data_IF_859170666036
#
_entry.id   IF_859170666036
#
_cell.length_a   1.000
_cell.length_b   1.000
_cell.length_c   1.000
_cell.angle_alpha   90.00
_cell.angle_beta   90.00
_cell.angle_gamma   90.00
#
_symmetry.space_group_name_H-M   'P 1'
#
loop_
_entity.id
_entity.type
_entity.pdbx_description
1 polymer ?
#
# COMPACT_ATOMS: atom_id res chain seq x y z
N UNK A 1 60.20 31.50 67.20
CA UNK A 1 59.50 31.37 66.70
C UNK A 1 58.21 31.61 67.48
N UNK A 2 58.01 32.70 67.46
CA UNK A 2 56.63 33.70 66.53
C UNK A 2 55.35 32.61 66.61
N UNK A 3 54.56 33.22 68.21
CA UNK A 3 53.18 34.13 67.38
C UNK A 3 52.49 33.06 67.24
N UNK A 4 51.01 32.86 68.23
CA UNK A 4 49.96 33.95 68.76
C UNK A 4 49.08 33.46 67.71
N UNK A 5 47.48 32.95 68.87
CA UNK A 5 46.36 33.10 68.05
C UNK A 5 46.05 34.37 67.52
N UNK A 6 45.47 34.64 66.47
CA UNK A 6 44.64 35.64 66.08
C UNK A 6 42.83 35.12 66.24
N UNK A 7 41.65 35.49 66.31
CA UNK A 7 40.20 35.49 65.97
C UNK A 7 39.92 36.13 64.84
N UNK A 8 39.06 35.16 63.94
CA UNK A 8 38.65 35.28 62.25
C UNK A 8 37.24 35.58 62.48
N UNK A 9 36.06 36.96 62.61
CA UNK A 9 35.32 37.06 62.65
C UNK A 9 34.26 36.50 61.62
N UNK A 10 33.44 36.40 61.37
CA UNK A 10 32.24 36.31 60.30
C UNK A 10 32.46 37.12 59.33
N UNK A 11 31.89 36.71 58.16
CA UNK A 11 31.57 38.03 56.79
C UNK A 11 30.50 36.48 56.09
N UNK A 12 29.74 36.24 56.11
CA UNK A 12 28.76 35.89 54.71
C UNK A 12 28.38 36.86 53.76
N UNK A 13 29.26 36.28 52.59
CA UNK A 13 29.15 37.38 51.16
C UNK A 13 27.89 36.33 50.98
N UNK A 14 26.70 37.15 50.97
CA UNK A 14 25.33 36.74 50.28
C UNK A 14 25.72 37.70 48.68
N UNK A 15 25.86 36.36 47.97
CA UNK A 15 25.82 36.42 46.50
C UNK A 15 24.08 36.81 45.72
N UNK A 16 24.01 38.04 45.49
CA UNK A 16 22.89 37.99 44.95
C UNK A 16 22.25 37.20 43.92
N UNK A 17 21.32 36.20 43.78
CA UNK A 17 20.81 35.49 41.90
C UNK A 17 20.33 36.81 41.11
N UNK A 18 21.45 37.18 40.55
CA UNK A 18 20.85 37.81 38.98
C UNK A 18 19.71 36.57 38.70
N UNK A 19 18.65 37.85 38.63
CA UNK A 19 17.34 36.96 38.00
C UNK A 19 17.00 37.76 36.71
N UNK A 20 17.63 37.10 35.53
CA UNK A 20 17.87 36.76 34.23
C UNK A 20 16.04 36.83 34.04
N UNK A 21 15.22 37.65 33.18
CA UNK A 21 14.02 37.63 33.13
C UNK A 21 13.66 37.35 31.89
N UNK A 22 13.60 35.89 31.62
CA UNK A 22 13.39 35.34 31.05
C UNK A 22 12.40 36.04 29.84
N UNK A 23 12.42 36.56 28.31
CA UNK A 23 11.78 36.69 27.69
C UNK A 23 10.18 36.36 27.43
N UNK A 24 9.33 37.02 27.85
CA UNK A 24 7.69 36.18 27.69
C UNK A 24 7.59 36.18 26.14
N UNK A 25 7.69 35.11 25.82
CA UNK A 25 6.89 34.56 24.07
C UNK A 25 5.79 35.17 24.57
N UNK A 26 5.43 36.43 24.24
CA UNK A 26 4.14 36.65 23.29
C UNK A 26 3.71 35.85 22.30
N UNK A 27 2.85 35.08 22.78
CA UNK A 27 2.13 34.04 22.09
C UNK A 27 1.44 34.78 20.99
N UNK A 28 1.75 35.28 20.00
CA UNK A 28 0.72 36.13 19.10
C UNK A 28 0.17 35.21 18.17
N UNK A 29 -1.37 35.06 18.38
CA UNK A 29 -2.38 34.54 17.75
C UNK A 29 -2.73 35.23 16.74
N UNK A 30 -2.16 34.44 15.65
CA UNK A 30 -2.09 35.34 13.54
C UNK A 30 -3.23 34.60 13.36
N UNK A 31 -4.09 33.74 13.80
CA UNK A 31 -5.45 32.97 13.56
C UNK A 31 -6.69 33.95 13.60
N UNK A 32 -7.79 33.22 12.87
CA UNK A 32 -8.86 33.97 13.16
C UNK A 32 -9.49 33.80 14.63
N UNK A 33 -10.11 34.39 14.83
CA UNK A 33 -10.58 34.31 16.35
C UNK A 33 -12.24 33.51 15.79
N UNK A 34 -11.88 32.11 16.51
CA UNK A 34 -13.28 31.12 16.00
C UNK A 34 -13.52 30.90 17.23
N UNK A 35 -15.15 30.85 17.43
CA UNK A 35 -15.84 30.36 18.41
C UNK A 35 -15.54 29.11 19.27
N UNK A 36 -15.68 28.55 19.77
CA UNK A 36 -15.33 27.26 20.54
C UNK A 36 -16.73 26.18 19.87
N UNK A 37 -15.71 25.16 18.81
CA UNK A 37 -16.40 24.21 18.09
C UNK A 37 -16.66 24.45 16.62
N UNK A 38 -15.92 25.85 15.94
CA UNK A 38 -16.10 25.95 14.56
C UNK A 38 -15.15 25.81 13.87
N UNK A 39 -14.81 24.83 12.97
CA UNK A 39 -13.64 24.30 12.28
C UNK A 39 -12.98 25.59 11.35
N UNK A 40 -11.94 25.54 11.36
CA UNK A 40 -11.29 26.85 10.56
C UNK A 40 -10.50 25.74 9.10
N UNK A 41 -11.00 25.51 8.01
CA UNK A 41 -10.74 24.80 6.88
C UNK A 41 -9.22 25.91 6.28
N UNK A 42 -8.32 24.92 6.07
CA UNK A 42 -7.26 24.98 5.31
C UNK A 42 -7.19 24.39 4.07
N UNK A 43 -6.57 24.28 3.12
CA UNK A 43 -6.06 23.36 1.87
C UNK A 43 -4.95 22.94 2.18
N UNK A 44 -4.28 21.70 2.41
CA UNK A 44 -3.16 20.90 2.64
C UNK A 44 -2.63 20.21 0.83
N UNK A 45 -1.96 21.00 0.23
CA UNK A 45 -1.86 20.21 -1.16
C UNK A 45 -0.45 19.55 -0.89
N UNK A 46 -0.67 18.42 -0.57
CA UNK A 46 0.73 17.49 -0.75
C UNK A 46 1.12 17.05 -2.17
N UNK A 47 2.17 17.23 -2.44
CA UNK A 47 3.02 16.75 -4.10
C UNK A 47 3.83 15.56 -3.58
N UNK A 48 3.84 14.25 -3.65
CA UNK A 48 4.44 13.28 -3.12
C UNK A 48 5.18 12.70 -4.30
N UNK A 49 6.35 12.98 -4.39
CA UNK A 49 7.34 11.98 -5.74
C UNK A 49 8.03 11.04 -5.32
N UNK A 50 8.80 10.69 -6.27
CA UNK A 50 10.18 9.30 -6.05
C UNK A 50 10.57 10.42 -5.54
N UNK A 51 10.91 11.80 -5.09
CA UNK A 51 12.89 11.97 -5.38
C UNK A 51 12.07 12.66 -3.70
N UNK A 52 11.45 13.68 -3.23
CA UNK A 52 10.78 14.40 -2.32
C UNK A 52 8.88 14.41 -1.94
N UNK A 53 8.66 14.68 -0.87
CA UNK A 53 7.67 14.83 -0.53
C UNK A 53 7.35 16.45 -0.05
N UNK A 54 6.13 17.37 -0.30
CA UNK A 54 6.30 18.36 -0.09
C UNK A 54 4.70 18.46 0.06
N UNK A 55 4.50 19.21 1.65
CA UNK A 55 3.36 19.05 2.12
C UNK A 55 3.59 21.17 2.13
N UNK A 56 1.91 21.74 1.74
CA UNK A 56 1.38 22.94 1.49
C UNK A 56 0.23 23.17 1.91
N UNK A 57 0.39 24.15 3.01
CA UNK A 57 -0.62 24.53 3.34
C UNK A 57 -0.76 25.66 2.71
N UNK A 58 -2.03 25.68 2.56
CA UNK A 58 -3.06 27.12 1.75
C UNK A 58 -4.46 27.63 2.63
N UNK A 59 -5.04 28.47 2.71
CA UNK A 59 -6.02 29.30 3.53
C UNK A 59 -6.88 28.32 1.92
N UNK A 60 -8.55 28.01 1.77
CA UNK A 60 -9.60 28.37 1.35
C UNK A 60 -9.69 28.79 -0.26
N UNK A 61 -8.89 29.78 -0.35
CA UNK A 61 -8.64 30.22 -1.14
C UNK A 61 -7.28 29.77 -2.61
N UNK A 62 -6.79 29.55 -2.06
CA UNK A 62 -5.70 28.73 -2.58
C UNK A 62 -4.08 29.70 -2.82
N UNK A 63 -4.86 31.54 -2.01
CA UNK A 63 -3.77 31.76 -2.91
C UNK A 63 -2.51 32.72 -1.31
N UNK A 64 -2.89 31.94 -0.18
CA UNK A 64 -2.11 32.92 0.69
C UNK A 64 -1.80 31.45 1.50
N UNK A 65 -0.57 31.29 1.84
CA UNK A 65 0.64 30.35 2.08
C UNK A 65 0.90 30.18 3.25
N UNK A 66 0.74 29.11 4.23
CA UNK A 66 0.59 29.22 5.96
C UNK A 66 1.86 28.46 6.17
N UNK A 67 1.82 27.17 5.76
CA UNK A 67 3.06 26.42 5.99
C UNK A 67 3.52 25.64 5.05
N UNK A 68 4.91 25.87 4.74
CA UNK A 68 5.50 24.87 3.65
C UNK A 68 6.81 24.36 3.87
N UNK A 69 6.58 23.13 4.25
CA UNK A 69 7.49 22.15 5.08
C UNK A 69 7.56 20.99 3.79
N UNK A 70 9.13 20.33 3.22
CA UNK A 70 9.24 19.00 2.64
C UNK A 70 10.07 17.87 3.68
N UNK A 71 10.01 17.32 3.39
CA UNK A 71 10.64 15.66 3.71
C UNK A 71 12.25 16.20 3.57
N UNK A 72 12.78 16.17 2.49
CA UNK A 72 13.95 17.07 2.86
C UNK A 72 14.51 17.56 3.72
N UNK A 73 13.60 18.78 4.13
CA UNK A 73 14.11 19.75 5.13
C UNK A 73 14.15 18.85 6.66
N UNK A 74 13.50 17.45 6.79
CA UNK A 74 13.34 16.69 7.75
C UNK A 74 14.70 16.07 8.08
N UNK A 75 15.39 15.85 6.81
CA UNK A 75 16.32 14.44 6.72
C UNK A 75 18.25 15.56 6.17
N UNK A 76 18.82 14.54 6.74
CA UNK A 76 20.47 15.08 6.31
C UNK A 76 20.51 14.75 5.08
N UNK A 77 20.33 13.27 4.43
CA UNK A 77 20.98 12.31 3.47
C UNK A 77 19.70 12.90 2.09
N UNK A 78 20.06 12.77 0.88
CA UNK A 78 19.55 13.26 0.48
C UNK A 78 18.49 11.92 -0.23
N UNK A 79 18.96 10.98 -0.04
CA UNK A 79 18.66 9.57 -0.34
C UNK A 79 16.93 9.10 0.47
N UNK A 80 16.94 9.92 1.92
CA UNK A 80 16.18 9.63 2.36
C UNK A 80 14.58 10.53 2.29
N UNK A 81 15.23 11.61 1.49
CA UNK A 81 14.37 12.85 1.29
C UNK A 81 12.70 12.11 0.89
N UNK A 82 12.59 11.07 -0.13
CA UNK A 82 11.05 10.06 -0.60
C UNK A 82 10.95 9.46 0.49
N UNK A 83 11.73 8.69 1.69
CA UNK A 83 11.31 8.10 2.98
C UNK A 83 10.00 8.35 3.23
N UNK A 84 9.12 7.43 3.73
CA UNK A 84 8.16 7.45 4.56
C UNK A 84 8.16 8.32 5.97
N UNK A 85 9.18 7.93 6.30
CA UNK A 85 9.58 8.49 7.64
C UNK A 85 9.59 10.41 7.90
N UNK A 86 10.68 10.63 6.09
CA UNK A 86 10.83 11.73 6.29
C UNK A 86 9.20 12.63 6.12
N UNK A 87 8.54 11.75 5.56
CA UNK A 87 6.90 13.07 5.43
C UNK A 87 6.26 12.80 6.41
N UNK A 88 6.35 11.66 7.24
CA UNK A 88 5.46 11.93 8.72
C UNK A 88 6.36 12.83 9.57
N UNK A 89 7.61 12.98 9.75
CA UNK A 89 8.27 14.03 10.81
C UNK A 89 7.84 15.32 9.78
N UNK A 90 7.78 15.78 8.81
CA UNK A 90 7.28 17.43 7.52
C UNK A 90 5.97 17.51 8.15
N UNK A 91 4.59 15.97 7.87
CA UNK A 91 3.45 16.78 8.36
C UNK A 91 2.99 16.70 9.94
N UNK A 92 4.12 16.09 10.62
CA UNK A 92 4.00 16.68 12.46
C UNK A 92 4.14 18.09 12.22
N UNK A 93 5.37 18.61 11.50
CA UNK A 93 5.56 19.61 12.46
C UNK A 93 5.00 20.64 11.27
N UNK A 94 4.26 20.90 10.25
CA UNK A 94 2.91 20.88 9.58
C UNK A 94 1.81 21.29 10.30
N UNK A 95 1.50 20.21 11.31
CA UNK A 95 0.41 19.99 11.88
C UNK A 95 0.56 20.78 13.30
N UNK A 96 1.71 21.15 13.49
CA UNK A 96 2.19 21.93 14.96
C UNK A 96 1.51 23.56 14.43
N UNK A 97 2.33 23.99 13.77
CA UNK A 97 2.52 24.93 13.08
C UNK A 97 0.90 25.54 12.62
N UNK A 98 -0.20 24.34 11.85
CA UNK A 98 -0.79 24.79 11.54
C UNK A 98 -1.93 25.33 12.95
N UNK A 99 -2.02 24.58 14.14
CA UNK A 99 -2.10 25.15 15.32
C UNK A 99 -1.67 25.91 16.06
N UNK A 100 -0.85 26.13 16.07
CA UNK A 100 -0.23 27.53 16.29
C UNK A 100 -1.15 29.09 15.23
N UNK A 101 -1.49 28.94 14.04
CA UNK A 101 -2.25 29.43 13.18
C UNK A 101 -3.54 29.38 13.62
N UNK A 102 -4.26 28.37 14.27
CA UNK A 102 -5.81 28.40 14.78
C UNK A 102 -6.37 27.28 13.38
N UNK A 103 -5.54 26.67 12.83
CA UNK A 103 -6.36 26.46 11.66
C UNK A 103 -6.89 24.87 12.62
N UNK A 104 -8.11 23.94 12.31
CA UNK A 104 -8.19 23.05 12.70
C UNK A 104 -8.41 21.68 12.08
N UNK A 105 -9.06 22.27 10.67
CA UNK A 105 -9.40 21.18 9.62
C UNK A 105 -8.86 21.23 8.33
N UNK A 106 -8.55 20.57 7.64
CA UNK A 106 -7.56 20.65 6.14
C UNK A 106 -8.42 19.81 5.11
N UNK A 107 -8.61 20.35 4.14
CA UNK A 107 -9.27 19.42 2.81
C UNK A 107 -7.68 19.13 2.20
N UNK A 108 -7.26 17.77 1.84
CA UNK A 108 -6.37 17.36 1.14
C UNK A 108 -6.64 17.20 0.12
N UNK A 109 -5.73 18.20 -0.93
CA UNK A 109 -5.36 17.38 -2.45
C UNK A 109 -4.05 16.90 -2.48
N UNK A 110 -3.97 15.87 -2.55
CA UNK A 110 -3.07 14.72 -3.01
C UNK A 110 -2.46 15.40 -4.85
N UNK A 111 -1.36 15.43 -4.82
CA UNK A 111 -0.45 15.36 -6.48
C UNK A 111 0.55 14.39 -6.55
N UNK A 112 0.35 13.79 -7.51
CA UNK A 112 1.72 13.11 -7.91
C UNK A 112 2.18 13.38 -9.05
N UNK A 113 3.54 13.35 -9.91
CA UNK A 113 4.26 13.60 -10.46
C UNK A 113 3.52 13.48 -12.20
N UNK A 114 2.92 14.39 -12.35
CA UNK A 114 2.19 14.25 -13.65
C UNK A 114 3.15 14.46 -15.19
N UNK A 115 2.63 14.51 -16.38
CA UNK A 115 2.82 13.98 -17.88
C UNK A 115 3.58 12.83 -18.11
N UNK A 116 4.42 12.31 -18.66
CA UNK A 116 4.35 10.87 -19.42
C UNK A 116 5.11 9.69 -18.00
N UNK A 117 5.44 10.64 -17.05
CA UNK A 117 6.14 9.43 -15.73
C UNK A 117 4.17 9.17 -14.84
N UNK A 118 4.92 8.14 -14.11
CA UNK A 118 4.04 7.95 -13.11
C UNK A 118 2.66 8.38 -12.54
N UNK A 119 1.34 8.26 -12.77
CA UNK A 119 0.43 8.88 -11.75
C UNK A 119 0.09 8.56 -10.21
N UNK A 120 1.32 7.36 -10.37
CA UNK A 120 1.25 7.12 -8.64
C UNK A 120 1.85 7.86 -8.10
N UNK A 121 1.18 8.13 -7.20
CA UNK A 121 1.93 9.13 -6.02
C UNK A 121 3.11 8.36 -5.52
N UNK A 122 3.77 8.98 -4.51
CA UNK A 122 5.51 8.65 -3.91
C UNK A 122 4.94 7.91 -2.94
N UNK A 123 6.04 7.25 -2.23
CA UNK A 123 6.01 6.47 -1.39
C UNK A 123 5.69 6.85 0.28
N UNK A 124 5.74 8.40 0.08
CA UNK A 124 5.37 9.04 1.12
C UNK A 124 4.23 10.00 1.60
N UNK A 125 3.29 9.77 0.51
CA UNK A 125 1.75 10.22 0.03
C UNK A 125 1.23 9.59 0.94
N UNK A 126 0.83 8.28 1.47
CA UNK A 126 0.16 7.77 2.15
C UNK A 126 1.01 8.18 3.86
N UNK A 127 1.63 8.10 4.25
CA UNK A 127 2.80 8.47 5.21
C UNK A 127 2.23 9.98 5.65
N UNK A 128 2.36 10.28 4.48
CA UNK A 128 1.51 11.77 4.98
C UNK A 128 -0.02 12.25 5.33
N UNK A 129 -0.62 11.58 5.02
CA UNK A 129 -1.70 11.23 4.76
C UNK A 129 -2.32 11.08 5.90
N UNK A 130 -1.56 9.75 6.72
CA UNK A 130 -1.78 9.32 8.11
C UNK A 130 -1.08 9.86 9.21
N UNK A 131 -0.01 10.88 9.25
CA UNK A 131 0.34 11.68 10.17
C UNK A 131 -0.29 12.73 10.30
N UNK A 132 -0.84 13.19 9.09
CA UNK A 132 -1.81 14.39 9.65
C UNK A 132 -3.65 13.95 10.34
N UNK A 133 -3.71 13.09 10.10
CA UNK A 133 -4.63 12.29 10.91
C UNK A 133 -4.35 12.12 12.67
N UNK A 134 -3.25 11.58 12.74
CA UNK A 134 -2.76 11.37 13.92
C UNK A 134 -2.51 12.77 14.78
N UNK A 135 -2.13 12.82 13.61
CA UNK A 135 -1.78 14.62 14.74
C UNK A 135 -3.27 15.70 15.38
N UNK A 136 -4.41 15.08 14.90
CA UNK A 136 -5.40 15.62 15.35
C UNK A 136 -6.03 16.47 14.54
N UNK A 137 -5.91 17.01 12.84
CA UNK A 137 -6.17 17.64 12.51
C UNK A 137 -7.53 16.60 12.11
N UNK A 138 -8.67 17.57 11.89
CA UNK A 138 -10.08 17.09 10.88
C UNK A 138 -9.79 17.09 9.62
N UNK A 139 -9.96 16.22 9.50
CA UNK A 139 -9.75 15.60 7.48
C UNK A 139 -10.76 16.11 7.37
N UNK A 140 -11.58 16.64 6.40
CA UNK A 140 -12.31 16.94 5.07
C UNK A 140 -12.09 16.06 4.20
N UNK A 141 -12.61 16.77 3.12
CA UNK A 141 -12.09 16.17 1.64
C UNK A 141 -11.45 15.89 1.29
N UNK A 142 -10.83 14.77 0.62
CA UNK A 142 -9.66 14.31 0.27
C UNK A 142 -9.64 13.86 -1.36
N UNK A 143 -9.13 15.09 -2.09
CA UNK A 143 -8.89 14.83 -3.45
C UNK A 143 -7.95 14.53 -4.11
N UNK A 144 -7.87 12.93 -4.18
CA UNK A 144 -6.63 12.62 -5.39
C UNK A 144 -6.73 13.22 -6.69
N UNK A 145 -6.12 13.95 -7.58
CA UNK A 145 -5.73 14.36 -8.58
C UNK A 145 -5.33 13.36 -9.96
N UNK A 146 -6.08 12.27 -9.32
CA UNK A 146 -6.02 10.87 -10.84
C UNK A 146 -6.89 11.29 -11.31
N UNK A 147 -6.50 12.12 -12.58
CA UNK A 147 -7.51 13.11 -13.52
C UNK A 147 -8.77 11.53 -13.87
N UNK A 148 -9.72 12.19 -14.08
CA UNK A 148 -10.99 11.48 -14.06
C UNK A 148 -10.95 11.53 -15.62
N UNK A 149 -9.77 11.84 -16.19
CA UNK A 149 -9.84 11.08 -17.53
C UNK A 149 -8.73 10.10 -18.32
N UNK A 150 -9.51 8.88 -18.89
CA UNK A 150 -8.59 7.73 -19.35
C UNK A 150 -8.04 6.95 -17.98
N UNK A 151 -8.69 5.99 -17.53
CA UNK A 151 -8.26 4.72 -18.05
C UNK A 151 -6.79 3.92 -17.24
N UNK A 152 -6.44 4.91 -16.03
CA UNK A 152 -5.94 4.54 -15.06
C UNK A 152 -6.33 4.55 -13.42
N UNK A 153 -7.08 3.79 -13.18
CA UNK A 153 -8.29 3.50 -12.07
C UNK A 153 -7.17 2.79 -10.66
N UNK A 154 -7.38 3.33 -9.65
CA UNK A 154 -6.69 2.63 -8.58
C UNK A 154 -6.63 1.24 -8.72
N UNK A 155 -5.22 0.64 -7.93
CA UNK A 155 -5.15 -0.76 -8.13
C UNK A 155 -5.95 -1.49 -6.72
N UNK A 156 -7.46 -1.52 -7.11
CA UNK A 156 -8.14 -1.73 -6.79
C UNK A 156 -8.74 -2.96 -7.09
N UNK A 157 -9.16 -4.20 -6.33
CA UNK A 157 -9.40 -5.74 -6.72
C UNK A 157 -10.33 -5.41 -7.78
N UNK A 158 -11.19 -5.17 -7.22
CA UNK A 158 -12.78 -4.62 -8.09
C UNK A 158 -12.16 -4.06 -9.74
N UNK A 159 -11.06 -2.93 -9.39
CA UNK A 159 -11.01 -2.81 -11.07
C UNK A 159 -9.93 -3.28 -11.81
N UNK A 160 -8.94 -3.89 -11.15
CA UNK A 160 -8.27 -5.00 -11.68
C UNK A 160 -8.88 -5.97 -12.49
N UNK A 161 -9.69 -6.98 -11.31
CA UNK A 161 -10.68 -7.87 -12.21
C UNK A 161 -11.76 -7.05 -13.16
N UNK A 162 -12.49 -6.21 -13.31
CA UNK A 162 -12.73 -5.44 -14.33
C UNK A 162 -12.14 -5.09 -15.57
N UNK A 163 -10.30 -4.87 -15.21
CA UNK A 163 -9.59 -4.81 -16.71
C UNK A 163 -9.40 -5.75 -17.17
N UNK A 164 -8.88 -6.75 -16.55
CA UNK A 164 -8.49 -8.19 -16.92
C UNK A 164 -9.53 -9.20 -17.57
N UNK A 165 -11.06 -8.85 -16.81
CA UNK A 165 -12.22 -9.41 -17.51
C UNK A 165 -12.68 -8.34 -19.09
N UNK A 166 -12.20 -7.63 -19.43
CA UNK A 166 -12.36 -6.73 -20.45
C UNK A 166 -11.40 -6.93 -21.36
N UNK A 167 -9.89 -7.60 -21.11
CA UNK A 167 -9.07 -8.30 -22.24
C UNK A 167 -9.36 -9.33 -22.57
N UNK A 168 -9.91 -10.68 -21.21
CA UNK A 168 -10.42 -11.75 -21.61
C UNK A 168 -11.70 -12.22 -21.30
N UNK A 169 -12.78 -12.77 -22.17
CA UNK A 169 -13.40 -12.85 -21.98
C UNK A 169 -13.75 -14.45 -21.09
N UNK A 170 -13.21 -14.81 -20.97
CA UNK A 170 -12.89 -16.51 -20.59
C UNK A 170 -13.25 -16.29 -18.52
N UNK A 171 -12.80 -14.74 -18.76
CA UNK A 171 -12.95 -14.72 -16.43
C UNK A 171 -14.22 -14.42 -15.87
N UNK A 172 -14.26 -15.00 -15.01
CA UNK A 172 -15.93 -14.80 -14.25
C UNK A 172 -14.96 -13.55 -13.26
N UNK A 173 -15.68 -12.71 -13.47
CA UNK A 173 -15.56 -10.90 -12.41
C UNK A 173 -15.76 -11.46 -11.38
N UNK A 174 -16.39 -12.29 -10.80
CA UNK A 174 -17.51 -13.07 -9.45
C UNK A 174 -16.16 -13.85 -8.98
N UNK A 175 -15.96 -14.52 -9.66
CA UNK A 175 -14.55 -15.66 -9.30
C UNK A 175 -13.35 -14.55 -9.10
N UNK A 176 -12.61 -13.77 -9.85
CA UNK A 176 -11.79 -13.13 -9.83
C UNK A 176 -11.42 -12.06 -8.54
N UNK A 177 -13.05 -11.55 -8.03
CA UNK A 177 -13.31 -10.33 -7.08
C UNK A 177 -12.88 -11.15 -5.45
N UNK A 178 -13.51 -12.07 -5.51
CA UNK A 178 -13.98 -13.03 -4.49
C UNK A 178 -12.57 -13.78 -4.09
N UNK A 179 -11.75 -14.38 -5.01
CA UNK A 179 -10.77 -14.73 -4.92
C UNK A 179 -9.71 -14.08 -4.22
N UNK A 180 -9.10 -13.18 -4.81
CA UNK A 180 -8.08 -11.92 -4.79
C UNK A 180 -8.71 -10.73 -3.41
N UNK A 181 -10.13 -10.97 -3.31
CA UNK A 181 -10.48 -9.76 -1.68
C UNK A 181 -10.37 -11.01 -0.70
N UNK A 182 -10.13 -12.25 -0.72
CA UNK A 182 -10.04 -12.48 0.62
C UNK A 182 -8.66 -12.88 1.34
N UNK A 183 -7.49 -12.72 -0.07
CA UNK A 183 -6.07 -12.56 1.09
C UNK A 183 -5.11 -11.02 1.56
N UNK A 184 -4.83 -11.44 2.43
CA UNK A 184 -5.02 -10.28 3.61
C UNK A 184 -3.77 -9.41 3.04
N UNK A 185 -2.90 -9.89 1.78
CA UNK A 185 -2.33 -8.06 0.93
C UNK A 185 -2.74 -7.95 -0.03
N UNK A 186 -4.08 -8.02 -0.48
CA UNK A 186 -4.75 -7.68 -1.22
C UNK A 186 -5.34 -6.26 -1.35
N UNK A 187 -5.42 -5.96 0.04
CA UNK A 187 -5.59 -4.41 0.22
C UNK A 187 -4.73 -3.15 -0.36
N UNK A 188 -3.19 -3.47 0.22
CA UNK A 188 -2.13 -2.70 -0.14
C UNK A 188 -1.58 -2.94 -1.86
N UNK A 189 -2.09 -4.19 -2.28
CA UNK A 189 -1.43 -4.48 -3.50
C UNK A 189 -1.50 -3.94 -4.25
N UNK A 190 -0.54 -3.59 -5.60
CA UNK A 190 -0.51 -3.24 -7.06
C UNK A 190 -1.06 -4.31 -7.50
N UNK A 191 -1.19 -3.55 -9.09
CA UNK A 191 -1.43 -4.82 -10.39
C UNK A 191 -0.30 -5.93 -10.20
N UNK A 192 0.81 -5.84 -10.15
CA UNK A 192 2.10 -6.65 -9.75
C UNK A 192 1.83 -7.45 -8.99
N UNK A 193 1.74 -7.17 -7.38
CA UNK A 193 0.95 -7.41 -6.19
C UNK A 193 0.11 -8.50 -6.59
N UNK A 194 -1.04 -8.37 -7.20
CA UNK A 194 -2.42 -8.84 -7.38
C UNK A 194 -1.76 -9.69 -8.25
N UNK A 195 -1.19 -9.81 -9.39
CA UNK A 195 -0.75 -10.90 -10.01
C UNK A 195 0.76 -12.15 -9.48
N UNK A 196 0.86 -11.35 -8.57
CA UNK A 196 1.85 -12.55 -7.67
C UNK A 196 1.10 -13.32 -6.76
N UNK A 197 -0.27 -12.44 -6.30
CA UNK A 197 -1.57 -12.88 -5.26
C UNK A 197 -1.74 -14.19 -6.23
N UNK A 198 -2.31 -13.39 -7.15
CA UNK A 198 -3.19 -14.58 -7.90
C UNK A 198 -2.44 -15.98 -8.44
N UNK A 199 -0.84 -15.75 -8.29
CA UNK A 199 0.40 -17.36 -9.15
C UNK A 199 0.21 -18.37 -7.47
N UNK A 200 0.62 -17.09 -6.39
CA UNK A 200 0.30 -18.09 -5.04
C UNK A 200 -0.53 -18.44 -4.80
N UNK A 201 -2.21 -18.11 -4.82
CA UNK A 201 -3.28 -18.70 -5.19
C UNK A 201 -3.52 -20.13 -5.80
N UNK A 202 -2.76 -19.62 -6.83
CA UNK A 202 -2.69 -21.25 -8.03
C UNK A 202 -2.23 -22.39 -7.25
N UNK A 203 -1.14 -21.75 -6.72
CA UNK A 203 -0.23 -23.04 -6.05
C UNK A 203 -0.97 -23.38 -4.87
N UNK A 204 -1.58 -22.57 -4.08
CA UNK A 204 -2.34 -23.22 -2.99
C UNK A 204 -3.21 -24.05 -3.29
N UNK A 205 -4.42 -23.69 -4.63
CA UNK A 205 -4.89 -25.09 -5.00
C UNK A 205 -4.20 -26.13 -5.54
N UNK A 206 -3.19 -26.18 -5.89
CA UNK A 206 -2.22 -27.23 -6.01
C UNK A 206 -1.93 -28.13 -4.98
N UNK A 207 -1.74 -27.71 -3.83
CA UNK A 207 -1.19 -28.18 -2.62
C UNK A 207 -2.52 -28.69 -2.00
N UNK A 208 -3.80 -28.70 -2.04
CA UNK A 208 -4.75 -29.23 -1.47
C UNK A 208 -4.89 -30.44 -1.11
N UNK A 209 -4.60 -31.02 -0.18
CA UNK A 209 -4.64 -32.77 0.26
C UNK A 209 -5.92 -33.04 0.28
N UNK A 210 -6.59 -32.79 -0.65
CA UNK A 210 -7.91 -32.95 -0.46
C UNK A 210 -8.14 -34.23 -1.55
N UNK A 211 -6.88 -34.48 -2.29
CA UNK A 211 -6.99 -35.50 -3.54
C UNK A 211 -6.62 -37.11 -3.07
N UNK A 212 -6.69 -36.88 -1.59
CA UNK A 212 -6.88 -38.34 -0.74
C UNK A 212 -8.28 -39.17 -0.97
N UNK A 213 -8.39 -40.07 -2.00
CA UNK A 213 -9.33 -40.92 -2.26
C UNK A 213 -10.38 -41.48 -0.43
N UNK A 214 -11.48 -40.45 -0.53
CA UNK A 214 -12.37 -40.77 0.98
C UNK A 214 -12.32 -42.45 0.25
N UNK A 215 -12.31 -43.02 1.62
CA UNK A 215 -13.09 -44.27 2.13
C UNK A 215 -14.27 -44.70 0.79
N UNK A 216 -14.45 -44.80 -0.25
CA UNK A 216 -15.86 -44.94 -1.01
C UNK A 216 -15.40 -44.89 -2.36
N UNK A 217 -14.61 -44.58 -2.80
CA UNK A 217 -13.96 -44.45 -4.54
C UNK A 217 -13.88 -45.44 -5.01
N UNK A 218 -14.41 -45.65 -6.15
CA UNK A 218 -14.58 -46.69 -6.87
C UNK A 218 -13.19 -47.67 -7.19
N UNK A 219 -12.98 -48.50 -7.39
CA UNK A 219 -11.75 -48.93 -7.87
C UNK A 219 -11.27 -48.57 -9.10
N UNK A 220 -11.82 -48.21 -10.12
CA UNK A 220 -11.31 -47.48 -11.58
C UNK A 220 -11.02 -45.84 -11.17
N UNK A 221 -11.42 -45.24 -10.13
CA UNK A 221 -11.35 -44.30 -10.01
C UNK A 221 -9.88 -43.71 -9.32
N UNK A 222 -9.14 -44.55 -8.41
CA UNK A 222 -8.32 -44.22 -7.77
C UNK A 222 -6.85 -44.52 -8.94
N UNK A 223 -6.82 -45.31 -9.44
CA UNK A 223 -6.01 -44.96 -10.28
C UNK A 223 -5.65 -43.69 -11.37
N UNK A 224 -6.92 -43.17 -12.05
CA UNK A 224 -7.10 -41.78 -12.47
C UNK A 224 -6.90 -41.06 -11.42
N UNK A 225 -6.93 -40.36 -10.36
CA UNK A 225 -6.57 -39.82 -9.07
C UNK A 225 -5.16 -39.50 -8.82
N UNK A 226 -4.73 -41.05 -8.77
CA UNK A 226 -3.32 -40.86 -9.00
C UNK A 226 -2.37 -39.85 -10.10
N UNK A 227 -3.09 -40.51 -11.25
CA UNK A 227 -2.53 -39.65 -12.43
C UNK A 227 -3.20 -38.08 -12.18
N UNK A 228 -3.68 -37.86 -11.58
CA UNK A 228 -4.15 -36.70 -11.40
C UNK A 228 -3.27 -35.67 -10.82
N UNK A 229 -3.04 -36.40 -9.48
CA UNK A 229 -2.34 -35.70 -8.39
C UNK A 229 -0.59 -35.62 -8.85
N UNK A 230 0.02 -36.22 -10.10
CA UNK A 230 1.67 -36.18 -10.72
C UNK A 230 1.03 -34.59 -11.87
N UNK A 231 -0.14 -34.59 -12.76
CA UNK A 231 -0.07 -33.15 -13.21
C UNK A 231 -0.66 -32.33 -12.11
N UNK A 232 -1.23 -32.40 -11.03
CA UNK A 232 -1.24 -31.29 -10.11
C UNK A 232 0.29 -30.80 -9.64
N UNK A 233 1.14 -31.72 -9.28
CA UNK A 233 1.78 -31.37 -8.52
C UNK A 233 3.16 -30.85 -9.88
N UNK A 234 2.94 -31.52 -10.99
CA UNK A 234 3.71 -30.95 -12.52
C UNK A 234 3.34 -29.78 -12.55
N UNK A 235 1.68 -28.79 -12.10
CA UNK A 235 0.83 -27.57 -12.38
C UNK A 235 1.64 -26.68 -11.47
N UNK A 236 1.76 -27.17 -10.01
CA UNK A 236 2.15 -26.39 -9.22
C UNK A 236 4.10 -25.64 -9.41
N UNK A 237 5.08 -26.84 -9.98
CA UNK A 237 6.01 -25.89 -10.39
C UNK A 237 5.86 -25.10 -11.60
N UNK A 238 5.17 -25.47 -12.47
CA UNK A 238 4.95 -24.18 -13.43
C UNK A 238 4.48 -22.93 -12.66
N UNK A 239 3.42 -22.93 -11.72
CA UNK A 239 2.94 -21.64 -11.27
C UNK A 239 4.02 -21.41 -10.66
N UNK A 240 4.66 -21.85 -9.34
CA UNK A 240 6.54 -21.42 -8.99
C UNK A 240 7.01 -20.63 -10.02
N UNK A 241 7.37 -21.66 -10.76
CA UNK A 241 8.42 -20.51 -12.11
C UNK A 241 7.31 -19.52 -12.62
N UNK A 242 6.25 -19.40 -12.70
CA UNK A 242 5.74 -18.20 -13.24
C UNK A 242 5.72 -17.32 -12.34
N UNK A 243 5.54 -17.91 -10.65
CA UNK A 243 5.92 -16.60 -9.72
C UNK A 243 6.96 -15.73 -9.71
N UNK A 244 7.88 -16.81 -9.79
CA UNK A 244 9.63 -16.14 -9.79
C UNK A 244 9.72 -15.55 -11.25
N UNK A 245 8.98 -15.69 -12.06
CA UNK A 245 9.57 -14.65 -13.36
C UNK A 245 8.62 -13.50 -13.42
N UNK A 246 7.59 -13.55 -12.70
CA UNK A 246 6.34 -12.04 -12.31
C UNK A 246 7.37 -11.40 -11.61
N UNK A 247 8.01 -12.21 -10.36
CA UNK A 247 8.78 -11.82 -9.35
C UNK A 247 9.64 -10.97 -9.70
N UNK A 248 10.59 -11.81 -10.46
CA UNK A 248 11.54 -11.22 -11.15
C UNK A 248 11.63 -9.87 -12.83
N UNK A 249 10.35 -9.22 -12.56
CA UNK A 249 9.73 -8.49 -13.64
C UNK A 249 10.13 -9.13 -15.45
N UNK A 250 10.06 -10.37 -15.55
CA UNK A 250 10.28 -10.62 -16.67
C UNK A 250 8.70 -10.87 -17.08
N UNK A 251 7.51 -10.34 -17.65
CA UNK A 251 6.24 -10.69 -17.30
C UNK A 251 5.76 -11.84 -18.58
N UNK A 252 6.95 -11.42 -19.92
CA UNK A 252 6.67 -12.11 -20.60
C UNK A 252 6.96 -14.02 -21.19
N UNK A 253 8.08 -14.18 -20.27
CA UNK A 253 8.11 -15.59 -19.55
C UNK A 253 7.44 -15.94 -18.69
N UNK A 254 7.34 -15.30 -17.47
CA UNK A 254 6.05 -15.39 -16.11
C UNK A 254 4.51 -15.66 -16.98
N UNK A 255 4.58 -15.12 -18.21
CA UNK A 255 3.07 -15.47 -18.86
C UNK A 255 2.91 -16.53 -20.01
N UNK A 256 4.33 -17.15 -20.67
CA UNK A 256 4.39 -18.17 -21.46
C UNK A 256 4.60 -19.14 -20.63
N UNK A 257 5.38 -19.43 -19.21
CA UNK A 257 5.26 -20.52 -18.30
C UNK A 257 3.66 -20.41 -17.50
N UNK A 258 3.28 -19.60 -17.44
CA UNK A 258 1.56 -19.67 -16.73
C UNK A 258 0.92 -20.10 -18.08
N UNK A 259 1.10 -20.29 -19.25
CA UNK A 259 0.65 -20.61 -20.09
C UNK A 259 0.29 -21.92 -20.34
N UNK A 260 1.63 -22.52 -20.38
CA UNK A 260 1.77 -24.41 -20.28
C UNK A 260 0.97 -24.90 -19.27
N UNK A 261 0.34 -24.44 -18.15
CA UNK A 261 -0.01 -24.89 -17.06
C UNK A 261 -1.83 -25.04 -17.52
N UNK A 262 -2.44 -24.05 -18.27
CA UNK A 262 -3.81 -24.64 -18.81
C UNK A 262 -4.27 -26.08 -19.23
N UNK A 263 -3.33 -26.68 -20.26
CA UNK A 263 -3.49 -27.86 -21.05
C UNK A 263 -3.35 -28.98 -19.50
N UNK A 264 -2.53 -28.62 -18.50
CA UNK A 264 -2.57 -29.73 -17.75
C UNK A 264 -3.45 -29.85 -16.33
N UNK A 265 -4.06 -28.91 -16.48
CA UNK A 265 -4.96 -28.87 -15.54
C UNK A 265 -6.74 -29.64 -16.19
N UNK A 266 -6.32 -29.30 -17.36
CA UNK A 266 -7.75 -30.09 -18.24
C UNK A 266 -7.81 -31.66 -18.35
N UNK A 267 -6.25 -31.75 -18.25
CA UNK A 267 -5.47 -33.47 -18.68
C UNK A 267 -6.32 -34.22 -17.62
N UNK A 268 -6.91 -33.85 -16.33
CA UNK A 268 -7.35 -34.85 -15.10
C UNK A 268 -8.90 -34.80 -15.76
N UNK A 269 -9.37 -33.88 -16.29
CA UNK A 269 -10.94 -33.90 -16.38
C UNK A 269 -11.18 -35.06 -17.83
N UNK A 270 -10.26 -34.70 -18.76
CA UNK A 270 -10.56 -35.60 -20.17
C UNK A 270 -10.04 -37.01 -19.83
N UNK A 271 -9.41 -37.42 -18.56
CA UNK A 271 -9.31 -38.92 -18.19
C UNK A 271 -10.50 -39.31 -17.40
N UNK A 272 -11.07 -38.66 -16.69
CA UNK A 272 -12.18 -38.97 -16.24
C UNK A 272 -13.55 -39.06 -16.87
N UNK A 273 -13.47 -38.30 -18.12
CA UNK A 273 -14.33 -38.18 -18.94
C UNK A 273 -14.04 -39.40 -20.14
N UNK A 274 -13.11 -39.48 -20.60
CA UNK A 274 -12.49 -40.89 -21.24
C UNK A 274 -12.96 -42.34 -20.16
N UNK A 275 -13.18 -42.02 -19.14
CA UNK A 275 -13.82 -43.82 -18.14
C UNK A 275 -15.07 -43.62 -18.06
N UNK A 276 -15.62 -42.64 -18.39
CA UNK A 276 -17.14 -42.12 -17.82
C UNK A 276 -17.11 -42.69 -16.28
N UNK A 277 -16.34 -41.52 -15.77
CA UNK A 277 -16.45 -41.60 -14.41
C UNK A 277 -16.63 -39.66 -13.82
N UNK A 278 -17.91 -39.92 -13.22
CA UNK A 278 -18.22 -38.13 -12.79
C UNK A 278 -17.22 -38.21 -11.87
N UNK A 279 -16.50 -36.95 -12.28
CA UNK A 279 -14.88 -36.70 -11.93
C UNK A 279 -15.51 -35.46 -10.37
N UNK A 280 -15.15 -35.99 -9.13
CA UNK A 280 -14.72 -35.05 -7.82
C UNK A 280 -14.10 -33.85 -7.74
N UNK A 281 -13.40 -33.94 -8.84
CA UNK A 281 -12.54 -32.61 -8.92
C UNK A 281 -12.71 -31.51 -10.05
N UNK A 282 -13.98 -31.83 -10.82
CA UNK A 282 -14.38 -30.50 -11.46
C UNK A 282 -14.64 -29.14 -10.91
N UNK A 283 -14.60 -29.10 -10.10
CA UNK A 283 -14.50 -27.56 -9.43
C UNK A 283 -13.25 -26.98 -9.22
N UNK A 284 -12.70 -27.90 -8.72
CA UNK A 284 -10.79 -27.56 -8.53
C UNK A 284 -10.27 -27.46 -9.86
N UNK A 285 -10.61 -28.29 -11.19
CA UNK A 285 -9.64 -27.99 -12.43
C UNK A 285 -10.34 -26.14 -12.88
N UNK A 286 -11.49 -26.31 -12.70
CA UNK A 286 -12.12 -24.92 -13.18
C UNK A 286 -11.86 -23.87 -11.96
N UNK A 287 -11.35 -23.83 -10.45
CA UNK A 287 -10.65 -22.90 -9.94
C UNK A 287 -9.35 -22.82 -10.43
N UNK A 288 -8.36 -24.02 -11.01
CA UNK A 288 -7.22 -23.68 -11.07
C UNK A 288 -6.86 -23.04 -12.54
N UNK A 289 -7.99 -23.68 -13.44
CA UNK A 289 -7.89 -22.92 -15.13
C UNK A 289 -8.12 -21.40 -14.92
N UNK A 290 -9.24 -21.12 -14.12
CA UNK A 290 -9.99 -19.34 -13.98
C UNK A 290 -8.65 -19.28 -13.19
N UNK A 291 -8.12 -19.42 -12.35
CA UNK A 291 -6.53 -18.95 -11.55
C UNK A 291 -5.26 -18.46 -12.57
N UNK A 292 -4.90 -19.48 -13.24
CA UNK A 292 -4.15 -19.13 -14.54
C UNK A 292 -4.62 -17.89 -15.35
N UNK A 293 -5.91 -18.14 -15.53
CA UNK A 293 -6.41 -17.15 -17.40
C UNK A 293 -6.33 -15.31 -16.46
N UNK A 294 -6.58 -15.77 -14.95
CA UNK A 294 -6.83 -14.42 -14.20
C UNK A 294 -5.46 -13.78 -13.97
N UNK A 295 -4.55 -15.08 -14.12
CA UNK A 295 -2.82 -14.23 -13.51
C UNK A 295 -2.22 -14.02 -14.93
N UNK A 296 -2.56 -14.62 -15.89
CA UNK A 296 -1.86 -14.08 -17.53
C UNK A 296 -3.00 -12.98 -17.88
N UNK A 297 -4.32 -12.54 -17.44
CA UNK A 297 -4.77 -11.70 -17.87
C UNK A 297 -4.35 -10.18 -17.08
N UNK A 298 -3.92 -10.55 -15.69
CA UNK A 298 -3.50 -9.31 -14.59
C UNK A 298 -2.17 -9.13 -15.08
N UNK A 299 -1.06 -10.03 -15.44
CA UNK A 299 -0.14 -10.07 -16.41
C UNK A 299 0.12 -9.03 -17.53
N UNK A 300 -0.82 -9.55 -18.61
CA UNK A 300 -1.18 -8.25 -19.31
C UNK A 300 -1.42 -7.02 -19.34
N UNK A 301 -2.15 -6.58 -18.08
CA UNK A 301 -2.61 -5.27 -17.54
C UNK A 301 -0.80 -4.44 -17.14
N UNK A 302 -0.06 -4.99 -16.54
CA UNK A 302 1.22 -4.84 -16.45
C UNK A 302 2.42 -4.83 -17.58
N UNK A 303 2.29 -3.24 -18.27
CA UNK A 303 3.40 -3.08 -19.35
C UNK A 303 4.93 -2.75 -18.47
#
# INVERSE_FOLDING_TARGET
MMRCDDHGAAFAVQSGRKKTREPKEENVTLGPTVREGEYVFGVAHIFASFNDTFIHVTDLSGRETLVRITGGMKVKADRDESSPYAAMLASQDVAQRCKELGITALHIKLRATGGNKTKTPGPGAQSALRALARSGMKIGRIATAILALSGAAHADVQGTCKAAAGIDSRISYKFCVSKLSNHHLSPDADSWGLALIAASLGISNTEDTGLVAKPGTGAKAKPLLARCQELYNEMSFVFAEGYDCINARSYAAGKEKVGEAIPLARQCDDAFAKAAVPSPLVQRSWCSVQMLIICTAITNLIK
#
